data_IF_387251597731
#
_entry.id   IF_387251597731
#
_cell.length_a   1.000
_cell.length_b   1.000
_cell.length_c   1.000
_cell.angle_alpha   90.00
_cell.angle_beta   90.00
_cell.angle_gamma   90.00
#
_symmetry.space_group_name_H-M   'P 1'
#
loop_
_entity.id
_entity.type
_entity.pdbx_description
1 polymer ?
#
# COMPACT_ATOMS: atom_id res chain seq x y z
N UNK A 1 -1.35 -19.31 44.94
CA UNK A 1 -3.28 -19.24 45.17
C UNK A 1 -4.23 -19.37 43.66
N UNK A 2 -5.01 -20.51 43.57
CA UNK A 2 -5.94 -19.74 42.41
C UNK A 2 -6.99 -18.99 42.20
N UNK A 3 -7.13 -17.99 41.72
CA UNK A 3 -8.01 -17.18 41.47
C UNK A 3 -9.79 -17.67 41.69
N UNK A 4 -10.86 -17.44 42.23
CA UNK A 4 -12.42 -17.42 42.87
C UNK A 4 -12.93 -16.66 41.92
N UNK A 5 -14.13 -17.27 40.97
CA UNK A 5 -15.09 -17.02 40.45
C UNK A 5 -15.45 -15.67 40.76
N UNK A 6 -15.68 -15.41 41.92
CA UNK A 6 -16.39 -14.18 42.62
C UNK A 6 -14.84 -12.81 42.42
N UNK A 7 -13.88 -13.39 42.14
CA UNK A 7 -12.42 -12.31 42.14
C UNK A 7 -12.82 -11.70 40.76
N UNK A 8 -13.25 -12.17 39.52
CA UNK A 8 -13.15 -12.05 38.30
C UNK A 8 -14.10 -10.65 38.05
N UNK A 9 -13.57 -10.09 36.98
CA UNK A 9 -14.69 -8.95 36.03
C UNK A 9 -14.53 -9.02 34.90
N UNK A 10 -15.99 -8.70 34.63
CA UNK A 10 -16.71 -8.58 33.06
C UNK A 10 -15.47 -8.06 32.40
N UNK A 11 -14.78 -8.34 31.45
CA UNK A 11 -14.29 -8.07 30.17
C UNK A 11 -14.80 -6.75 29.30
N UNK A 12 -14.91 -5.72 29.38
CA UNK A 12 -15.77 -4.76 28.88
C UNK A 12 -15.41 -4.26 27.30
N UNK A 13 -14.21 -4.67 27.41
CA UNK A 13 -14.05 -5.00 25.97
C UNK A 13 -13.94 -5.97 25.06
N UNK A 14 -14.02 -7.26 24.99
CA UNK A 14 -13.88 -8.45 24.74
C UNK A 14 -14.92 -8.39 23.35
N UNK A 15 -16.29 -7.56 23.17
CA UNK A 15 -17.23 -7.21 22.10
C UNK A 15 -16.88 -6.65 21.46
N UNK A 16 -16.28 -5.40 21.51
CA UNK A 16 -15.33 -4.28 20.78
C UNK A 16 -14.51 -5.15 19.67
N UNK A 17 -13.53 -5.58 20.51
CA UNK A 17 -12.52 -6.14 19.99
C UNK A 17 -12.67 -7.39 19.20
N UNK A 18 -13.96 -8.16 19.13
CA UNK A 18 -14.38 -9.18 18.68
C UNK A 18 -15.04 -8.81 17.36
N UNK A 19 -15.39 -7.67 17.50
CA UNK A 19 -16.57 -6.98 16.40
C UNK A 19 -15.33 -6.30 15.36
N UNK A 20 -14.22 -5.99 15.73
CA UNK A 20 -12.90 -5.62 14.84
C UNK A 20 -12.51 -6.64 14.60
N UNK A 21 -12.13 -7.70 15.56
CA UNK A 21 -11.74 -9.19 14.44
C UNK A 21 -12.83 -9.69 13.42
N UNK A 22 -13.65 -9.65 13.36
CA UNK A 22 -14.80 -10.22 12.20
C UNK A 22 -14.49 -9.03 11.24
N UNK A 23 -14.81 -8.00 11.26
CA UNK A 23 -14.63 -7.09 10.42
C UNK A 23 -13.62 -7.02 9.62
N UNK A 24 -12.56 -7.22 9.80
CA UNK A 24 -10.97 -7.68 9.32
C UNK A 24 -11.20 -9.06 8.35
N UNK A 25 -11.81 -10.18 9.11
CA UNK A 25 -12.12 -11.13 8.57
C UNK A 25 -12.67 -11.16 6.66
N UNK A 26 -14.26 -10.09 7.19
CA UNK A 26 -14.77 -9.84 6.15
C UNK A 26 -14.08 -9.03 5.12
N UNK A 27 -13.13 -8.06 5.79
CA UNK A 27 -12.47 -7.54 4.30
C UNK A 27 -11.02 -8.18 3.82
N UNK A 28 -10.84 -9.48 4.87
CA UNK A 28 -9.82 -10.47 3.73
C UNK A 28 -10.70 -10.87 2.38
N UNK A 29 -11.91 -11.38 2.79
CA UNK A 29 -12.69 -12.13 1.70
C UNK A 29 -13.17 -11.24 -0.02
N UNK A 30 -12.40 -10.17 0.19
CA UNK A 30 -12.24 -9.59 -0.98
C UNK A 30 -11.21 -9.82 -2.31
N UNK A 31 -11.19 -11.09 -2.96
CA UNK A 31 -10.28 -12.06 -3.55
C UNK A 31 -10.23 -10.95 -4.66
N UNK A 32 -9.22 -10.22 -4.81
CA UNK A 32 -8.66 -9.74 -5.89
C UNK A 32 -7.55 -10.65 -6.21
N UNK A 33 -7.31 -11.03 -7.61
CA UNK A 33 -6.89 -12.09 -8.11
C UNK A 33 -5.53 -12.23 -7.47
N UNK A 34 -5.37 -12.88 -6.65
CA UNK A 34 -3.66 -13.31 -6.59
C UNK A 34 -2.74 -13.79 -7.26
N UNK A 35 -1.78 -12.77 -7.86
CA UNK A 35 -1.00 -12.91 -9.08
C UNK A 35 -0.04 -13.36 -8.21
N UNK A 36 0.83 -14.78 -8.52
CA UNK A 36 2.17 -15.09 -7.38
C UNK A 36 3.62 -13.88 -7.40
N UNK A 37 3.49 -12.98 -8.68
CA UNK A 37 4.07 -11.97 -8.62
C UNK A 37 4.17 -10.70 -7.11
N UNK A 38 3.16 -10.64 -6.68
CA UNK A 38 2.71 -9.63 -6.24
C UNK A 38 2.77 -10.09 -4.56
N UNK A 39 3.39 -11.60 -4.38
CA UNK A 39 3.94 -12.14 -2.96
C UNK A 39 5.55 -12.15 -3.19
N UNK A 40 6.04 -11.89 -1.36
CA UNK A 40 7.35 -11.94 -0.90
C UNK A 40 7.85 -13.16 -1.23
N UNK A 41 9.04 -13.33 -2.36
CA UNK A 41 9.79 -14.40 -2.09
C UNK A 41 10.15 -15.67 -0.73
N UNK A 42 10.48 -14.65 0.35
CA UNK A 42 10.89 -15.16 1.80
C UNK A 42 9.22 -15.38 2.22
N UNK A 43 8.35 -14.94 2.66
CA UNK A 43 7.38 -14.80 3.56
C UNK A 43 5.93 -15.50 2.90
N UNK A 44 6.05 -15.69 1.65
CA UNK A 44 5.01 -15.46 0.56
C UNK A 44 3.71 -14.52 1.18
N UNK A 45 3.63 -13.17 1.24
CA UNK A 45 2.91 -12.20 1.85
C UNK A 45 2.82 -11.35 0.99
N UNK A 46 1.93 -10.79 0.98
CA UNK A 46 1.78 -9.89 -0.21
C UNK A 46 2.63 -8.95 0.17
N UNK A 47 2.97 -8.02 -0.89
CA UNK A 47 4.03 -6.92 -1.04
C UNK A 47 2.99 -5.51 -0.68
N UNK A 48 3.61 -4.96 0.49
CA UNK A 48 2.48 -3.72 0.68
C UNK A 48 3.47 -2.75 1.46
N UNK A 49 4.76 -2.75 0.91
CA UNK A 49 5.74 -1.49 1.93
C UNK A 49 7.12 -1.76 0.16
N UNK A 50 6.70 -0.55 -0.20
CA UNK A 50 8.04 0.36 -0.65
C UNK A 50 9.16 0.40 0.13
N UNK A 51 10.22 0.10 -0.15
CA UNK A 51 11.56 0.27 0.64
C UNK A 51 12.24 1.36 -0.20
N UNK A 52 12.05 2.54 0.73
CA UNK A 52 12.61 3.97 -0.06
C UNK A 52 14.31 3.80 -0.51
N UNK A 53 15.32 3.11 0.67
CA UNK A 53 16.43 2.96 0.66
C UNK A 53 16.93 1.83 -0.75
N UNK A 54 16.27 0.57 -0.18
CA UNK A 54 16.19 -0.82 -1.77
C UNK A 54 16.31 -0.48 -2.97
N UNK A 55 14.96 0.49 -3.26
CA UNK A 55 13.88 0.97 -4.24
C UNK A 55 13.20 -0.66 -4.30
N UNK A 56 12.59 -0.98 -3.86
CA UNK A 56 12.02 -2.38 -4.24
C UNK A 56 10.91 -2.44 -3.41
N UNK A 57 9.77 -3.13 -3.78
CA UNK A 57 8.55 -3.67 -2.94
C UNK A 57 8.85 -4.80 -2.27
N UNK A 58 8.35 -4.44 -1.11
CA UNK A 58 8.87 -6.11 0.20
C UNK A 58 6.78 -6.07 0.75
N UNK A 59 7.18 -7.25 1.44
CA UNK A 59 6.23 -7.54 2.74
C UNK A 59 6.60 -7.01 4.05
N UNK A 60 5.67 -7.03 4.79
CA UNK A 60 5.64 -6.23 6.09
C UNK A 60 6.59 -6.75 6.95
N UNK A 61 6.40 -8.33 7.02
CA UNK A 61 7.43 -8.92 7.44
C UNK A 61 8.77 -8.68 7.38
N UNK A 62 9.58 -8.59 5.95
CA UNK A 62 10.36 -8.35 5.37
C UNK A 62 11.07 -6.72 6.36
N UNK A 63 9.62 -5.82 6.16
CA UNK A 63 10.24 -4.17 7.20
C UNK A 63 10.20 -4.15 8.34
N UNK A 64 9.42 -5.34 9.54
CA UNK A 64 9.60 -5.13 10.44
C UNK A 64 10.63 -6.43 11.55
N UNK A 65 10.57 -7.41 10.75
CA UNK A 65 11.69 -8.55 11.36
C UNK A 65 12.55 -8.99 10.32
N UNK A 66 12.80 -8.47 8.60
CA UNK A 66 13.20 -9.35 8.24
C UNK A 66 15.35 -9.38 8.08
N UNK A 67 15.31 -8.21 9.41
CA UNK A 67 16.97 -8.13 9.59
C UNK A 67 17.98 -7.09 8.25
N UNK A 68 17.46 -7.51 7.20
CA UNK A 68 18.41 -6.96 5.90
C UNK A 68 17.77 -5.81 5.96
N UNK A 69 16.59 -5.30 6.55
CA UNK A 69 16.62 -4.04 5.95
C UNK A 69 16.26 -3.04 7.24
N UNK A 70 16.91 -3.46 8.25
CA UNK A 70 17.53 -2.42 9.39
C UNK A 70 17.72 -1.13 8.86
N UNK A 71 16.84 0.07 9.71
CA UNK A 71 17.38 0.89 9.63
C UNK A 71 16.91 2.13 8.64
N UNK A 72 16.01 1.70 7.33
CA UNK A 72 15.85 1.56 5.85
C UNK A 72 14.72 2.45 6.17
N UNK A 73 14.16 3.64 5.16
CA UNK A 73 12.86 4.47 5.16
C UNK A 73 11.55 3.74 4.20
N UNK A 74 10.78 3.44 4.95
CA UNK A 74 9.19 2.74 4.27
C UNK A 74 8.51 3.65 4.04
N UNK A 75 8.12 3.18 2.93
CA UNK A 75 6.33 3.87 2.87
C UNK A 75 5.08 2.23 2.38
N UNK A 76 4.12 2.96 2.64
CA UNK A 76 2.91 1.92 2.09
C UNK A 76 3.08 2.28 0.24
N UNK A 77 3.09 0.97 0.17
CA UNK A 77 3.62 0.69 -1.60
C UNK A 77 2.30 1.65 -2.26
N UNK A 78 1.08 1.45 -1.46
CA UNK A 78 -0.07 2.28 -2.61
C UNK A 78 -0.20 3.69 -2.58
N UNK A 79 0.95 4.40 -1.53
CA UNK A 79 1.25 5.71 -1.50
C UNK A 79 2.03 5.63 -2.51
N UNK A 80 3.16 5.48 -2.54
CA UNK A 80 4.09 5.57 -3.96
C UNK A 80 3.41 5.11 -5.30
N UNK A 81 2.32 4.28 -5.00
CA UNK A 81 1.77 3.94 -6.51
C UNK A 81 1.30 5.36 -6.88
N UNK A 82 0.07 5.80 -6.11
CA UNK A 82 -0.59 7.13 -6.25
C UNK A 82 0.40 8.24 -6.58
N UNK A 83 1.35 8.43 -6.13
CA UNK A 83 2.39 9.53 -6.09
C UNK A 83 3.03 8.96 -7.57
N UNK A 84 3.23 8.16 -7.98
CA UNK A 84 3.64 8.01 -9.60
C UNK A 84 2.68 7.95 -10.17
N UNK A 85 1.66 7.86 -9.99
CA UNK A 85 0.49 7.59 -11.04
C UNK A 85 0.04 9.15 -11.22
N UNK A 86 -0.22 9.84 -10.37
CA UNK A 86 -0.38 11.57 -10.26
C UNK A 86 0.83 12.02 -11.29
N UNK A 87 2.16 12.29 -10.93
CA UNK A 87 3.40 12.35 -11.73
C UNK A 87 3.40 12.10 -13.20
N UNK A 88 3.25 10.82 -13.63
CA UNK A 88 2.99 10.52 -14.69
C UNK A 88 1.68 11.19 -15.52
N UNK A 89 0.78 11.50 -15.02
CA UNK A 89 -0.16 11.96 -15.35
C UNK A 89 -0.17 13.56 -15.69
N UNK A 90 0.45 14.14 -14.83
CA UNK A 90 1.58 15.40 -14.68
C UNK A 90 2.02 15.82 -16.61
N UNK A 91 3.43 14.64 -16.48
CA UNK A 91 3.94 14.87 -17.22
C UNK A 91 2.92 14.72 -18.65
N UNK A 92 2.33 13.71 -19.09
CA UNK A 92 1.39 13.29 -20.08
C UNK A 92 0.25 14.72 -19.87
N UNK A 93 -0.13 15.84 -19.07
CA UNK A 93 -0.80 16.63 -19.61
C UNK A 93 -0.06 17.87 -19.80
N UNK A 94 1.48 17.42 -19.37
CA UNK A 94 2.59 18.78 -19.89
C UNK A 94 2.42 18.65 -21.45
N UNK A 95 3.22 17.58 -21.41
CA UNK A 95 3.02 17.03 -22.89
C UNK A 95 1.97 17.36 -24.08
N UNK A 96 0.53 16.96 -23.38
CA UNK A 96 -0.29 17.44 -24.08
C UNK A 96 -0.30 19.13 -24.78
N UNK A 97 -0.53 19.42 -23.69
CA UNK A 97 -0.60 21.03 -23.78
C UNK A 97 1.35 21.68 -24.68
N UNK A 98 1.98 21.15 -24.92
CA UNK A 98 3.18 21.20 -25.44
C UNK A 98 2.49 21.11 -27.37
N UNK A 99 1.75 19.89 -27.44
CA UNK A 99 1.24 19.42 -28.58
C UNK A 99 0.37 20.36 -29.39
N UNK A 100 -0.69 21.07 -28.23
CA UNK A 100 -1.75 22.32 -28.99
C UNK A 100 -1.18 23.17 -29.07
N UNK A 101 0.28 23.75 -28.38
CA UNK A 101 0.73 25.01 -28.26
C UNK A 101 1.39 24.77 -30.21
N UNK A 102 1.69 23.69 -30.68
CA UNK A 102 3.00 22.91 -32.00
C UNK A 102 1.52 23.28 -32.49
N UNK A 103 0.33 22.57 -32.75
CA UNK A 103 -0.71 22.75 -33.46
C UNK A 103 -1.37 24.22 -33.74
N UNK A 104 -1.20 24.72 -33.00
CA UNK A 104 -1.43 26.67 -33.32
C UNK A 104 -0.79 26.76 -34.17
N UNK A 105 0.67 26.56 -33.56
CA UNK A 105 1.19 27.90 -34.50
C UNK A 105 1.93 27.06 -35.47
N UNK A 106 1.65 25.95 -36.17
CA UNK A 106 1.52 25.23 -37.60
C UNK A 106 0.32 25.93 -38.46
N UNK A 107 -0.99 26.18 -37.86
CA UNK A 107 -2.46 26.64 -38.12
C UNK A 107 -2.00 27.69 -38.77
N UNK A 108 -1.25 28.87 -38.02
CA UNK A 108 -0.43 30.31 -38.06
C UNK A 108 -0.16 29.90 -39.75
N UNK A 109 0.89 29.52 -39.50
CA UNK A 109 1.79 29.99 -40.81
C UNK A 109 1.08 29.44 -42.16
N UNK A 110 0.01 28.51 -42.28
CA UNK A 110 -0.70 28.34 -42.67
C UNK A 110 -1.92 28.86 -43.79
N UNK A 111 -2.12 30.07 -43.16
CA UNK A 111 -3.21 31.02 -43.06
C UNK A 111 -1.97 32.27 -44.01
#
# INVERSE_FOLDING_TARGET
>A
APLQLRELVNCRWAEEVTQQLDTLQLCSLTKHEENEKDKCENHHEKLSVFCWTCKKCICHQCALWGGMHGGHTFKPLAEIYEQHVTKVNEEVAKLRRRLMELISLVQEVVR
#
